data_IF_433978957746
#
_entry.id   IF_433978957746
#
_cell.length_a   1.000
_cell.length_b   1.000
_cell.length_c   1.000
_cell.angle_alpha   90.00
_cell.angle_beta   90.00
_cell.angle_gamma   90.00
#
_symmetry.space_group_name_H-M   'P 1'
#
loop_
_entity.id
_entity.type
_entity.pdbx_description
1 polymer ?
#
# COMPACT_ATOMS: atom_id res chain seq x y z
N UNK A 1 11.29 -4.02 1.25
CA UNK A 1 10.44 -3.55 0.51
C UNK A 1 9.35 -4.81 0.11
N UNK A 2 9.77 -6.51 0.24
CA UNK A 2 8.93 -7.31 -0.15
C UNK A 2 7.84 -8.04 0.79
N UNK A 3 8.67 -8.04 2.31
CA UNK A 3 8.03 -8.01 3.31
C UNK A 3 6.81 -7.14 3.99
N UNK A 4 7.22 -6.24 3.94
CA UNK A 4 6.65 -5.19 5.21
C UNK A 4 5.90 -4.66 3.44
N UNK A 5 6.69 -3.91 2.74
CA UNK A 5 6.36 -3.15 2.16
C UNK A 5 5.12 -3.09 1.02
N UNK A 6 4.92 -4.45 0.77
CA UNK A 6 4.30 -5.21 -0.04
C UNK A 6 2.18 -4.59 0.61
N UNK A 7 2.13 -4.68 1.84
CA UNK A 7 0.80 -4.05 2.06
C UNK A 7 0.74 -2.38 1.29
N UNK A 8 1.33 -1.28 1.65
CA UNK A 8 1.76 -0.42 1.31
C UNK A 8 1.35 -0.05 -0.61
N UNK A 9 2.01 -1.04 -1.15
CA UNK A 9 2.22 -1.10 -2.56
C UNK A 9 0.19 -1.36 -2.93
N UNK A 10 0.00 -2.51 -2.18
CA UNK A 10 -1.58 -3.10 -2.59
C UNK A 10 -2.21 -2.35 -2.08
N UNK A 11 -2.49 -1.01 -1.18
CA UNK A 11 -3.32 0.04 -0.59
C UNK A 11 -3.20 1.15 -2.52
N UNK A 12 -2.05 0.84 -2.51
CA UNK A 12 -1.75 2.07 -3.42
C UNK A 12 -2.50 1.51 -5.26
N UNK A 13 -2.63 0.40 -5.09
CA UNK A 13 -3.02 -1.10 -6.41
C UNK A 13 -4.65 -0.23 -6.10
N UNK A 14 -5.29 -0.29 -4.52
CA UNK A 14 -6.64 -0.57 -4.64
C UNK A 14 -7.38 0.31 -4.98
N UNK A 15 -6.92 1.68 -4.51
CA UNK A 15 -7.15 2.78 -4.41
C UNK A 15 -6.89 3.50 -5.65
N UNK A 16 -5.63 3.54 -6.41
CA UNK A 16 -5.14 3.79 -7.77
C UNK A 16 -5.24 3.21 -8.68
N UNK A 17 -5.34 2.08 -8.88
CA UNK A 17 -5.27 1.19 -9.91
C UNK A 17 -3.82 0.63 -10.15
N UNK A 18 -3.26 0.28 -11.49
CA UNK A 18 -2.24 0.10 -11.77
C UNK A 18 -1.67 1.07 -12.38
N UNK A 19 0.22 1.52 -11.90
CA UNK A 19 0.49 2.60 -12.14
C UNK A 19 1.19 1.74 -13.20
N UNK A 20 1.88 3.43 -13.93
CA UNK A 20 3.07 3.30 -15.30
C UNK A 20 4.19 3.21 -15.37
N UNK A 21 4.63 3.96 -14.18
CA UNK A 21 5.87 3.86 -13.95
C UNK A 21 6.24 4.16 -12.96
N UNK A 22 7.50 3.76 -12.31
CA UNK A 22 8.31 3.88 -10.54
C UNK A 22 9.43 4.07 -10.78
N UNK A 23 9.75 4.83 -9.31
CA UNK A 23 11.05 4.81 -8.74
C UNK A 23 11.47 4.81 -7.36
N UNK A 24 12.09 3.85 -7.25
CA UNK A 24 12.56 3.14 -5.88
C UNK A 24 13.92 3.65 -5.21
N UNK A 25 13.86 3.95 -4.03
CA UNK A 25 14.96 4.07 -2.99
C UNK A 25 15.05 2.79 -1.98
N UNK A 26 16.04 2.09 -2.12
CA UNK A 26 16.07 1.51 -0.93
C UNK A 26 17.74 1.39 -0.03
N UNK A 27 17.85 1.21 1.48
CA UNK A 27 18.99 1.26 2.23
C UNK A 27 18.99 0.15 3.18
N UNK A 28 20.10 -0.17 3.97
CA UNK A 28 20.63 -1.26 4.59
C UNK A 28 21.03 -0.54 5.58
N UNK A 29 20.88 -0.70 6.39
CA UNK A 29 21.10 0.49 7.93
C UNK A 29 21.51 -0.77 9.03
N UNK A 30 20.96 -1.55 9.55
CA UNK A 30 21.14 -2.62 10.19
C UNK A 30 22.56 -3.22 10.02
N UNK A 31 23.12 -3.96 10.98
CA UNK A 31 24.01 -5.39 10.22
C UNK A 31 23.52 -6.37 10.06
N UNK A 32 22.25 -6.98 10.51
CA UNK A 32 21.01 -7.89 10.14
C UNK A 32 20.79 -8.08 8.62
N UNK A 33 20.86 -6.89 7.78
CA UNK A 33 20.22 -6.39 6.86
C UNK A 33 21.43 -6.37 6.02
N UNK A 34 22.44 -5.53 6.18
CA UNK A 34 24.00 -5.71 5.66
C UNK A 34 24.14 -7.13 5.26
N UNK A 35 24.30 -8.64 6.53
CA UNK A 35 24.45 -9.15 6.37
C UNK A 35 23.94 -10.19 5.31
N UNK A 36 22.73 -10.07 5.19
CA UNK A 36 21.88 -10.94 4.35
C UNK A 36 21.62 -9.74 2.78
N UNK A 37 22.07 -9.03 2.16
CA UNK A 37 21.67 -8.65 1.58
C UNK A 37 20.87 -8.22 1.01
N UNK A 38 19.80 -7.28 2.30
CA UNK A 38 18.44 -7.18 2.49
C UNK A 38 17.77 -6.26 2.38
N UNK A 39 17.09 -4.76 2.17
CA UNK A 39 16.85 -3.53 2.45
C UNK A 39 16.05 -3.44 3.23
N UNK A 40 16.28 -2.76 4.77
CA UNK A 40 15.29 -2.41 5.95
C UNK A 40 14.97 -1.41 5.86
N UNK A 41 15.03 -0.26 5.28
CA UNK A 41 14.34 0.81 4.58
C UNK A 41 13.94 1.22 3.80
N UNK A 42 12.85 1.14 2.85
CA UNK A 42 12.46 1.46 0.99
C UNK A 42 11.58 2.45 0.57
N UNK A 43 11.67 3.43 0.06
CA UNK A 43 10.91 3.96 -0.52
C UNK A 43 10.06 4.04 -1.69
N UNK A 44 9.08 4.23 -2.51
CA UNK A 44 8.76 3.68 -4.10
C UNK A 44 7.38 5.22 -4.59
N UNK A 45 7.70 5.50 -5.65
CA UNK A 45 7.39 6.66 -6.13
C UNK A 45 6.61 6.17 -6.78
N UNK A 46 5.45 6.09 -7.37
CA UNK A 46 4.55 5.31 -8.42
C UNK A 46 3.67 6.69 -9.12
N UNK A 47 3.81 6.56 -10.54
CA UNK A 47 2.85 7.43 -11.54
C UNK A 47 1.60 6.82 -12.06
N UNK A 48 0.62 7.32 -12.08
CA UNK A 48 -0.76 6.66 -12.52
C UNK A 48 -0.83 7.15 -13.59
N UNK A 49 -1.98 6.42 -14.53
CA UNK A 49 -2.19 7.22 -15.88
C UNK A 49 -3.42 8.03 -15.70
N UNK A 50 -4.54 8.26 -14.51
CA UNK A 50 -4.93 9.53 -13.82
C UNK A 50 -4.29 10.84 -13.73
N UNK A 51 -3.17 10.37 -13.57
CA UNK A 51 -2.22 11.44 -13.16
C UNK A 51 -1.53 11.84 -11.63
N UNK A 52 -2.27 10.54 -10.70
CA UNK A 52 -2.13 10.56 -9.51
C UNK A 52 -0.67 10.13 -9.31
N UNK A 53 -0.12 10.27 -8.32
CA UNK A 53 1.37 10.00 -6.96
C UNK A 53 0.43 9.04 -6.02
N UNK A 54 1.32 7.85 -6.45
CA UNK A 54 1.34 7.28 -4.90
C UNK A 54 2.94 7.00 -4.34
N UNK A 55 2.88 7.54 -3.09
CA UNK A 55 4.27 7.12 -2.29
C UNK A 55 3.85 5.36 -1.22
N UNK A 56 4.94 4.78 -1.57
CA UNK A 56 4.69 3.69 -0.65
C UNK A 56 6.05 3.77 0.41
N UNK A 57 5.79 3.71 1.64
CA UNK A 57 7.40 3.73 2.40
C UNK A 57 7.13 2.79 3.17
N UNK A 58 8.39 1.86 3.75
CA UNK A 58 8.48 0.88 4.52
C UNK A 58 10.01 0.93 5.30
N UNK A 59 9.60 0.66 6.54
CA UNK A 59 11.30 0.22 7.08
C UNK A 59 10.94 -1.04 8.18
N UNK A 60 12.09 -1.66 8.90
CA UNK A 60 12.01 -2.30 10.31
C UNK A 60 12.40 -1.56 10.92
N UNK A 61 13.35 -0.44 10.99
CA UNK A 61 13.75 0.48 12.08
C UNK A 61 13.33 2.22 12.65
N UNK A 62 12.06 1.93 12.18
CA UNK A 62 11.58 2.58 12.93
C UNK A 62 10.37 2.33 14.26
N UNK A 63 11.47 2.63 15.41
CA UNK A 63 10.60 2.08 17.13
C UNK A 63 9.87 2.79 17.26
N UNK A 64 8.31 1.90 17.63
CA UNK A 64 7.00 2.70 17.50
C UNK A 64 6.10 3.20 16.12
N UNK A 65 6.54 2.80 15.18
CA UNK A 65 6.28 2.87 13.75
C UNK A 65 4.44 2.93 13.53
N UNK A 66 3.89 3.69 13.41
CA UNK A 66 2.25 3.29 13.08
C UNK A 66 2.22 3.09 11.77
N UNK A 67 1.18 2.33 11.33
CA UNK A 67 0.50 2.09 10.13
C UNK A 67 -0.31 2.92 9.80
N UNK A 68 0.04 4.42 8.33
CA UNK A 68 -0.63 5.29 8.41
C UNK A 68 -0.86 5.55 7.04
N UNK A 69 -1.91 5.74 5.78
CA UNK A 69 -2.21 5.69 4.73
C UNK A 69 -3.01 7.45 4.75
N UNK A 70 -2.83 7.98 3.60
CA UNK A 70 -3.21 9.53 3.68
C UNK A 70 -3.33 9.55 1.77
N UNK A 71 -4.88 10.13 1.53
CA UNK A 71 -5.42 10.46 0.58
C UNK A 71 -5.73 11.76 0.28
N UNK A 72 -4.79 12.24 -0.43
CA UNK A 72 -4.85 13.71 -0.78
C UNK A 72 -5.38 14.18 -2.39
N UNK A 73 -6.80 14.77 -2.31
CA UNK A 73 -7.41 14.96 -3.10
C UNK A 73 -8.03 16.30 -3.42
N UNK A 74 -8.54 16.44 -4.65
CA UNK A 74 -9.40 17.61 -4.96
C UNK A 74 -10.41 17.88 -4.52
N UNK A 75 -11.25 17.21 -3.90
CA UNK A 75 -12.35 17.58 -2.88
C UNK A 75 -11.91 17.46 -1.48
N UNK A 76 -11.18 17.31 -1.42
CA UNK A 76 -10.50 16.71 0.46
C UNK A 76 -9.64 15.82 0.55
N UNK A 77 -9.24 15.49 2.08
CA UNK A 77 -8.12 14.73 2.58
C UNK A 77 -8.85 13.75 2.92
N UNK A 78 -8.18 12.61 3.44
CA UNK A 78 -8.62 11.50 3.88
C UNK A 78 -7.56 10.76 4.56
N UNK A 79 -7.22 10.34 5.92
CA UNK A 79 -6.27 9.75 6.88
C UNK A 79 -6.82 8.39 7.75
N UNK A 80 -6.05 7.72 7.59
CA UNK A 80 -6.33 6.62 7.67
C UNK A 80 -4.90 5.99 9.21
N UNK A 81 -5.40 6.13 10.52
CA UNK A 81 -3.72 5.33 11.33
C UNK A 81 -4.73 4.27 12.19
N UNK A 82 -3.93 3.10 12.28
CA UNK A 82 -3.87 2.68 13.30
C UNK A 82 -3.88 3.08 14.93
N UNK A 83 -4.48 2.73 15.94
CA UNK A 83 -4.85 3.57 17.06
C UNK A 83 -3.51 4.83 17.50
N UNK A 84 -4.56 6.22 18.12
CA UNK A 84 -5.96 6.26 18.85
C UNK A 84 -6.03 7.03 17.70
N UNK A 85 -6.17 7.01 16.94
CA UNK A 85 -6.95 8.12 15.51
C UNK A 85 -7.89 7.44 14.47
N UNK A 86 -7.85 6.40 13.92
CA UNK A 86 -8.82 5.65 13.09
C UNK A 86 -8.63 6.18 11.81
N UNK A 87 -9.83 6.16 11.52
CA UNK A 87 -10.47 6.97 10.24
C UNK A 87 -10.87 8.59 10.16
N UNK A 88 -10.01 9.70 9.54
CA UNK A 88 -10.73 10.98 9.26
C UNK A 88 -10.81 11.39 8.33
N UNK A 89 -11.21 12.15 8.05
CA UNK A 89 -11.47 13.01 6.57
C UNK A 89 -11.72 14.88 6.90
N UNK A 90 -11.40 15.66 5.74
CA UNK A 90 -12.05 17.07 5.82
C UNK A 90 -11.67 17.31 4.19
N UNK A 91 -12.69 18.29 3.80
CA UNK A 91 -13.34 18.56 2.83
C UNK A 91 -12.04 19.77 2.53
N UNK A 92 -11.88 20.94 3.28
CA UNK A 92 -10.97 22.34 3.45
C UNK A 92 -9.08 21.58 4.31
N UNK A 93 -8.64 22.51 3.74
CA UNK A 93 -7.20 22.46 5.42
C UNK A 93 -7.50 22.89 6.14
N UNK A 94 -8.29 24.26 6.37
CA UNK A 94 -8.92 24.72 7.06
C UNK A 94 -9.80 24.78 8.17
N UNK A 95 -10.26 23.19 7.79
CA UNK A 95 -11.39 23.08 8.54
C UNK A 95 -11.18 21.69 9.39
N UNK A 96 -11.63 21.35 10.57
CA UNK A 96 -11.38 20.31 11.79
C UNK A 96 -11.14 18.87 10.79
N UNK A 97 -10.31 18.13 11.07
CA UNK A 97 -10.87 16.52 10.83
C UNK A 97 -12.03 16.33 11.35
N UNK A 98 -12.96 15.64 10.75
CA UNK A 98 -14.17 14.44 11.07
C UNK A 98 -13.84 13.35 11.52
N UNK A 99 -13.54 12.82 12.35
CA UNK A 99 -13.23 11.50 12.70
C UNK A 99 -14.62 10.83 12.26
N UNK A 100 -14.38 9.39 11.75
CA UNK A 100 -15.40 8.54 11.38
C UNK A 100 -15.63 7.39 12.27
N UNK A 101 -17.11 7.38 13.26
CA UNK A 101 -16.87 6.38 14.62
C UNK A 101 -16.59 4.88 13.49
N UNK A 102 -16.11 4.54 14.82
CA UNK A 102 -16.16 2.91 14.14
C UNK A 102 -17.18 1.42 13.66
N UNK A 103 -18.28 2.35 14.38
CA UNK A 103 -19.12 1.59 14.71
C UNK A 103 -20.42 1.98 13.74
N UNK A 104 -19.71 2.98 12.63
CA UNK A 104 -20.54 3.43 11.34
C UNK A 104 -19.93 3.20 10.45
N UNK A 105 -18.82 2.33 10.53
CA UNK A 105 -18.06 1.60 8.89
C UNK A 105 -18.74 0.33 8.79
N UNK A 106 -19.11 0.43 7.16
CA UNK A 106 -19.53 -1.26 7.04
C UNK A 106 -18.55 -2.59 7.62
N UNK A 107 -19.07 -3.46 7.93
CA UNK A 107 -18.65 -4.79 7.80
C UNK A 107 -17.08 -4.85 7.27
N UNK A 108 -16.18 -5.80 8.29
CA UNK A 108 -14.81 -5.36 7.22
C UNK A 108 -15.34 -6.40 6.18
N UNK A 109 -13.84 -6.43 5.11
CA UNK A 109 -14.16 -7.72 4.57
C UNK A 109 -13.98 -9.45 5.14
N UNK A 110 -14.82 -10.18 4.63
CA UNK A 110 -14.44 -11.41 5.62
C UNK A 110 -12.67 -11.78 5.38
N UNK A 111 -12.37 -12.75 6.37
CA UNK A 111 -10.97 -12.69 7.01
C UNK A 111 -10.29 -13.50 5.30
N UNK A 112 -9.35 -13.56 5.02
CA UNK A 112 -8.49 -13.89 3.56
C UNK A 112 -8.88 -15.58 3.76
N UNK A 113 -8.66 -16.06 4.73
CA UNK A 113 -8.98 -17.67 5.03
C UNK A 113 -9.99 -18.15 4.73
N UNK A 114 -10.87 -17.39 5.56
CA UNK A 114 -12.23 -17.72 5.63
C UNK A 114 -13.01 -17.37 4.38
N UNK A 115 -13.08 -16.30 3.15
CA UNK A 115 -13.51 -15.67 1.89
C UNK A 115 -12.63 -16.91 1.04
N UNK A 116 -11.30 -17.43 0.89
CA UNK A 116 -10.75 -18.34 0.10
C UNK A 116 -11.31 -19.64 0.35
N UNK A 117 -11.62 -20.38 1.81
CA UNK A 117 -12.59 -21.39 1.84
C UNK A 117 -14.15 -21.20 1.40
N UNK A 118 -14.18 -20.44 1.72
CA UNK A 118 -15.84 -20.20 0.52
C UNK A 118 -15.78 -20.13 -0.96
N UNK A 119 -14.94 -19.71 -1.57
CA UNK A 119 -14.56 -19.75 -2.65
C UNK A 119 -14.28 -21.23 -3.26
N UNK A 120 -13.12 -21.76 -2.64
CA UNK A 120 -13.08 -23.40 -2.97
C UNK A 120 -14.32 -24.35 -2.39
N UNK A 121 -15.15 -24.29 -1.34
CA UNK A 121 -16.04 -24.95 -0.90
C UNK A 121 -17.38 -24.74 -1.24
N UNK A 122 -17.75 -23.47 -1.29
CA UNK A 122 -18.89 -23.03 -2.05
C UNK A 122 -19.19 -22.67 -3.67
N UNK A 123 -18.06 -23.05 -3.88
CA UNK A 123 -17.97 -22.48 -5.38
C UNK A 123 -18.42 -21.13 -5.92
N UNK A 124 -17.83 -20.06 -4.91
CA UNK A 124 -17.97 -19.03 -4.82
C UNK A 124 -17.32 -18.36 -5.87
N UNK A 125 -16.65 -17.13 -7.02
CA UNK A 125 -16.00 -16.66 -8.03
C UNK A 125 -15.19 -15.83 -6.95
N UNK A 126 -13.80 -16.01 -6.81
CA UNK A 126 -13.19 -15.37 -6.09
C UNK A 126 -12.67 -13.51 -6.84
N UNK A 127 -13.49 -12.83 -6.26
CA UNK A 127 -13.09 -11.23 -6.94
C UNK A 127 -12.39 -11.04 -5.69
N UNK A 128 -11.68 -11.16 -4.97
CA UNK A 128 -10.84 -10.29 -3.90
C UNK A 128 -9.79 -11.68 -3.72
N UNK A 129 -8.65 -10.64 -2.92
CA UNK A 129 -7.32 -11.66 -3.02
C UNK A 129 -7.12 -12.38 -4.18
N UNK A 130 -7.14 -12.61 -5.62
CA UNK A 130 -6.87 -12.65 -6.38
C UNK A 130 -5.40 -13.05 -6.45
N UNK A 131 -4.76 -14.39 -7.37
CA UNK A 131 -3.61 -14.47 -7.48
C UNK A 131 -3.07 -13.50 -8.88
N UNK A 132 -4.00 -12.63 -9.56
CA UNK A 132 -3.60 -11.61 -10.19
C UNK A 132 -3.52 -10.18 -9.59
N UNK A 133 -4.31 -9.99 -8.29
CA UNK A 133 -4.09 -8.77 -7.60
C UNK A 133 -1.98 -8.53 -7.09
N UNK A 134 -2.39 -10.39 -6.25
CA UNK A 134 -0.89 -10.84 -5.85
C UNK A 134 0.17 -10.38 -6.67
N UNK A 135 -0.09 -11.06 -8.17
CA UNK A 135 0.90 -10.45 -9.24
C UNK A 135 1.23 -9.28 -10.01
N UNK A 136 0.48 -8.32 -10.10
CA UNK A 136 0.28 -6.87 -9.76
C UNK A 136 1.43 -6.61 -8.60
N UNK A 137 0.71 -7.01 -7.88
CA UNK A 137 1.61 -6.28 -6.31
C UNK A 137 2.73 -7.01 -6.71
N UNK A 138 3.61 -7.75 -6.61
CA UNK A 138 4.91 -8.48 -7.17
C UNK A 138 5.69 -7.56 -8.11
N UNK A 139 4.91 -7.60 -9.33
CA UNK A 139 5.15 -6.66 -10.94
C UNK A 139 5.72 -5.27 -10.50
N UNK A 140 4.80 -4.53 -9.35
CA UNK A 140 5.24 -3.14 -9.05
C UNK A 140 5.99 -3.05 -8.16
N UNK A 141 6.40 -4.01 -7.15
CA UNK A 141 7.60 -4.21 -6.07
C UNK A 141 8.63 -4.36 -7.35
N UNK A 142 9.20 -5.19 -8.04
CA UNK A 142 9.69 -5.78 -8.46
C UNK A 142 10.63 -4.49 -9.23
N UNK A 143 9.42 -4.03 -10.22
CA UNK A 143 10.19 -2.69 -10.88
C UNK A 143 10.54 -1.54 -10.07
N UNK A 144 10.48 -0.99 -8.76
CA UNK A 144 10.61 -0.62 -7.81
C UNK A 144 12.41 -1.12 -7.71
N UNK A 145 12.57 -2.12 -7.32
CA UNK A 145 13.82 -2.43 -7.30
C UNK A 145 14.95 -2.61 -8.80
N UNK A 146 14.13 -2.51 -9.83
CA UNK A 146 14.58 -2.43 -10.73
C UNK A 146 15.37 -0.90 -11.16
N UNK A 147 14.48 -0.09 -10.87
CA UNK A 147 14.17 1.38 -10.60
C UNK A 147 15.62 2.14 -10.01
N UNK A 148 15.98 1.73 -8.69
CA UNK A 148 17.40 1.55 -7.92
C UNK A 148 17.24 3.25 -8.34
N UNK A 149 16.69 4.10 -7.96
CA UNK A 149 17.74 5.91 -7.81
C UNK A 149 16.97 6.25 -9.30
N UNK A 150 16.20 5.46 -10.28
CA UNK A 150 16.10 5.63 -11.84
C UNK A 150 14.47 6.06 -11.61
N UNK A 151 13.86 5.56 -13.05
CA UNK A 151 12.55 5.78 -13.38
C UNK A 151 12.38 4.73 -14.36
N UNK A 152 11.62 3.43 -14.12
CA UNK A 152 10.95 2.74 -15.16
C UNK A 152 9.54 2.34 -15.09
N UNK A 153 9.23 2.11 -15.99
CA UNK A 153 7.84 1.75 -16.39
C UNK A 153 7.65 0.14 -15.67
N UNK A 154 6.14 0.06 -15.15
CA UNK A 154 5.94 -0.95 -14.99
C UNK A 154 5.53 -2.37 -16.03
N UNK A 155 6.13 -3.66 -15.73
CA UNK A 155 5.24 -4.36 -17.22
C UNK A 155 4.31 -5.03 -16.43
N UNK A 156 3.67 -5.34 -16.96
CA UNK A 156 2.42 -5.90 -16.33
C UNK A 156 2.21 -7.32 -17.71
N UNK A 157 1.85 -8.50 -16.93
CA UNK A 157 2.11 -9.75 -17.82
C UNK A 157 0.24 -9.90 -17.96
#
# INVERSE_FOLDING_TARGET
>A
MFDMGHHAVHVLLWFLGRPTSVTGVFSCFSETARKNNVDDIAAALYSFPSGAIGIAETGYLCPGGNSVFELWGTKGQLRWSREPEGLKYRFDAAEPWIVVPEDTLPAGAPYPLQYWMECVFEGKPATQYTIAEAATVVQMIAAAYQAEGGTVPVAYF
#
